data_IF_848682954538
#
_entry.id   IF_848682954538
#
_cell.length_a   1.000
_cell.length_b   1.000
_cell.length_c   1.000
_cell.angle_alpha   90.00
_cell.angle_beta   90.00
_cell.angle_gamma   90.00
#
_symmetry.space_group_name_H-M   'P 1'
#
loop_
_entity.id
_entity.type
_entity.pdbx_description
1 polymer ?
#
# COMPACT_ATOMS: atom_id res chain seq x y z
N UNK A 1 12.88 36.66 69.63
CA UNK A 1 12.43 35.37 69.37
C UNK A 1 11.48 35.56 68.17
N UNK A 2 10.94 36.57 67.71
CA UNK A 2 10.13 36.74 66.93
C UNK A 2 11.08 36.70 64.97
N UNK A 3 11.76 37.22 64.85
CA UNK A 3 13.22 37.30 63.94
C UNK A 3 13.54 36.16 63.36
N UNK A 4 13.81 35.32 63.79
CA UNK A 4 14.23 33.68 63.66
C UNK A 4 13.29 32.86 63.23
N UNK A 5 12.30 32.97 63.48
CA UNK A 5 10.61 32.61 62.92
C UNK A 5 10.53 32.79 61.09
N UNK A 6 10.67 34.10 61.45
CA UNK A 6 10.27 34.70 60.09
C UNK A 6 11.53 34.31 58.98
N UNK A 7 12.87 33.86 59.08
CA UNK A 7 13.73 33.13 58.50
C UNK A 7 13.60 31.97 58.39
N UNK A 8 13.09 31.19 59.04
CA UNK A 8 12.64 29.75 58.88
C UNK A 8 11.50 29.58 58.03
N UNK A 9 10.73 30.90 57.80
CA UNK A 9 8.93 30.98 57.18
C UNK A 9 9.66 30.81 55.67
N UNK A 10 10.73 31.84 55.48
CA UNK A 10 11.02 31.96 53.76
C UNK A 10 11.81 30.98 53.55
N UNK A 11 12.70 30.61 54.30
CA UNK A 11 13.54 29.67 53.71
C UNK A 11 12.55 28.16 53.47
N UNK A 12 11.48 27.90 54.58
CA UNK A 12 10.94 26.59 54.20
C UNK A 12 9.95 26.99 52.72
N UNK A 13 9.59 28.13 52.25
CA UNK A 13 8.74 28.42 51.22
C UNK A 13 9.77 28.48 49.61
N UNK A 14 11.17 29.08 49.89
CA UNK A 14 12.11 28.91 48.88
C UNK A 14 12.12 27.63 48.74
N UNK A 15 12.50 26.26 49.50
CA UNK A 15 12.53 25.02 49.45
C UNK A 15 11.68 24.27 49.20
N UNK A 16 10.40 24.46 49.17
CA UNK A 16 8.77 24.42 48.27
C UNK A 16 9.09 24.55 47.43
N UNK A 17 9.11 25.76 46.78
CA UNK A 17 9.29 26.52 45.71
C UNK A 17 10.17 25.83 44.41
N UNK A 18 11.37 25.30 44.92
CA UNK A 18 12.33 24.73 44.44
C UNK A 18 12.35 23.04 44.01
N UNK A 19 11.73 22.10 44.90
CA UNK A 19 11.13 21.05 44.21
C UNK A 19 9.54 21.05 43.36
N UNK A 20 9.43 22.13 43.11
CA UNK A 20 8.02 22.33 42.41
C UNK A 20 8.87 22.47 40.84
N UNK A 21 10.05 23.09 40.50
CA UNK A 21 10.35 22.70 39.29
C UNK A 21 11.67 21.61 38.95
N UNK A 22 11.10 20.59 39.88
CA UNK A 22 11.72 19.34 39.47
C UNK A 22 10.30 18.52 38.33
N UNK A 23 10.55 19.28 37.09
CA UNK A 23 9.05 18.54 36.59
C UNK A 23 10.06 17.66 35.49
N UNK A 24 9.26 16.07 36.27
CA UNK A 24 10.24 15.12 34.71
C UNK A 24 10.47 15.55 33.66
N UNK A 25 11.20 15.77 32.90
CA UNK A 25 10.74 16.05 31.28
C UNK A 25 10.20 14.32 30.10
N UNK A 26 11.21 13.58 31.43
CA UNK A 26 10.85 12.12 30.71
C UNK A 26 8.92 11.67 30.91
N UNK A 27 8.35 12.72 31.37
CA UNK A 27 7.11 12.65 31.86
C UNK A 27 6.11 13.01 29.74
N UNK A 28 6.85 13.88 29.55
CA UNK A 28 6.53 14.51 28.19
C UNK A 28 6.78 14.27 27.44
N UNK A 29 7.94 13.62 27.37
CA UNK A 29 8.76 12.44 26.33
C UNK A 29 8.47 11.10 25.88
N UNK A 30 6.77 10.61 26.46
CA UNK A 30 6.49 9.20 26.53
C UNK A 30 5.90 9.57 24.99
N UNK A 31 6.73 8.44 24.65
CA UNK A 31 6.63 7.76 23.20
C UNK A 31 5.07 7.34 23.08
N UNK A 32 4.06 7.87 22.32
CA UNK A 32 2.83 7.40 22.89
C UNK A 32 2.65 6.04 21.79
N UNK A 33 2.74 4.86 22.73
CA UNK A 33 2.67 3.27 22.38
C UNK A 33 1.52 3.15 21.57
N UNK A 34 1.01 3.77 20.80
CA UNK A 34 0.36 3.48 19.76
C UNK A 34 0.91 3.59 18.54
N UNK A 35 1.88 4.32 18.24
CA UNK A 35 2.80 4.70 17.21
C UNK A 35 3.56 3.61 16.93
N UNK A 36 3.58 2.46 16.41
CA UNK A 36 4.66 1.56 15.16
C UNK A 36 5.69 2.81 14.59
N UNK A 37 7.25 3.21 14.98
CA UNK A 37 7.97 4.09 13.68
C UNK A 37 7.88 2.86 12.35
N UNK A 38 8.54 3.42 11.36
CA UNK A 38 9.01 2.59 10.35
C UNK A 38 10.16 2.06 10.78
N UNK A 39 11.17 2.44 11.49
CA UNK A 39 12.48 1.69 12.11
C UNK A 39 11.85 0.44 12.67
N UNK A 40 11.16 0.24 13.90
CA UNK A 40 10.43 -0.23 14.97
C UNK A 40 9.75 -1.55 13.70
N UNK A 41 9.22 -1.28 12.77
CA UNK A 41 8.10 -2.07 11.88
C UNK A 41 9.09 -3.15 11.39
N UNK A 42 10.07 -2.56 10.94
CA UNK A 42 11.20 -3.20 9.65
C UNK A 42 12.38 -3.54 10.42
N UNK A 43 12.56 -3.45 12.08
CA UNK A 43 13.48 -4.34 13.00
C UNK A 43 13.04 -5.46 13.36
N UNK A 44 12.10 -5.97 13.37
CA UNK A 44 10.92 -7.19 13.71
C UNK A 44 10.63 -7.83 12.96
N UNK A 45 10.85 -9.13 12.13
CA UNK A 45 10.03 -10.13 11.05
C UNK A 45 8.97 -10.28 11.26
N UNK A 46 8.16 -10.07 12.47
CA UNK A 46 7.29 -10.16 12.86
C UNK A 46 6.00 -8.72 12.51
N UNK A 47 6.59 -7.81 12.87
CA UNK A 47 6.10 -6.35 12.31
C UNK A 47 6.03 -6.00 11.03
N UNK A 48 7.04 -6.55 10.48
CA UNK A 48 7.26 -6.56 8.94
C UNK A 48 6.34 -7.58 8.10
N UNK A 49 6.13 -8.72 8.61
CA UNK A 49 4.96 -9.82 8.28
C UNK A 49 3.39 -8.64 8.14
N UNK A 50 3.22 -8.20 9.14
CA UNK A 50 1.85 -7.45 9.29
C UNK A 50 1.85 -6.09 8.76
N UNK A 51 2.82 -5.81 8.45
CA UNK A 51 2.94 -4.59 7.29
C UNK A 51 2.30 -4.92 6.05
N UNK A 52 2.85 -6.16 5.38
CA UNK A 52 2.86 -6.61 3.84
C UNK A 52 1.39 -6.75 3.92
N UNK A 53 0.71 -6.86 5.15
CA UNK A 53 -0.60 -7.59 5.21
C UNK A 53 -1.34 -6.44 4.97
N UNK A 54 -1.28 -4.79 5.34
CA UNK A 54 -1.62 -3.85 5.60
C UNK A 54 -1.33 -3.77 4.07
N UNK A 55 -0.70 -3.76 3.55
CA UNK A 55 -0.36 -3.68 2.09
C UNK A 55 -1.61 -4.25 0.97
N UNK A 56 -1.81 -5.60 1.21
CA UNK A 56 -2.68 -6.41 0.95
C UNK A 56 -4.36 -5.47 1.14
N UNK A 57 -4.49 -5.34 2.27
CA UNK A 57 -5.89 -4.74 2.74
C UNK A 57 -6.19 -3.42 1.43
N UNK A 58 -5.65 -2.94 0.48
CA UNK A 58 -5.80 -2.28 -0.06
C UNK A 58 -6.35 -2.93 -1.71
N UNK A 59 -6.36 -3.96 -1.78
CA UNK A 59 -6.62 -4.27 -2.65
C UNK A 59 -8.04 -4.30 -2.89
N UNK A 60 -8.76 -3.97 -3.90
CA UNK A 60 -10.15 -3.64 -3.86
C UNK A 60 -10.86 -4.58 -3.57
N UNK A 61 -12.09 -4.45 -3.41
CA UNK A 61 -12.88 -6.05 -2.75
C UNK A 61 -13.13 -6.83 -3.90
N UNK A 62 -12.50 -8.34 -3.66
CA UNK A 62 -12.38 -9.52 -4.53
C UNK A 62 -13.15 -9.76 -5.23
N UNK A 63 -14.77 -10.07 -4.72
CA UNK A 63 -15.51 -10.77 -5.47
C UNK A 63 -16.54 -9.54 -6.56
N UNK A 64 -16.34 -8.77 -7.04
CA UNK A 64 -16.54 -7.89 -7.94
C UNK A 64 -17.82 -7.53 -7.27
N UNK A 65 -17.26 -6.91 -6.22
CA UNK A 65 -18.45 -6.19 -5.30
C UNK A 65 -18.07 -4.61 -5.23
N UNK A 66 -19.12 -3.51 -5.73
CA UNK A 66 -18.70 -2.29 -5.44
C UNK A 66 -19.65 -1.64 -4.27
N UNK A 67 -19.17 -0.25 -3.88
CA UNK A 67 -19.79 0.01 -2.70
C UNK A 67 -21.45 -0.40 -2.49
N UNK A 68 -21.70 -0.39 -1.17
CA UNK A 68 -22.96 -0.90 -0.48
C UNK A 68 -23.43 -2.23 -1.05
N UNK A 69 -22.07 -3.43 -1.16
CA UNK A 69 -22.53 -4.08 -1.45
C UNK A 69 -23.11 -4.80 -2.68
N UNK A 70 -23.63 -3.63 -3.37
CA UNK A 70 -23.85 -4.16 -5.11
C UNK A 70 -22.60 -5.11 -5.92
N UNK A 71 -23.21 -5.48 -6.99
CA UNK A 71 -21.70 -6.05 -8.08
C UNK A 71 -22.16 -5.17 -8.79
N UNK A 72 -20.36 -5.19 -9.67
CA UNK A 72 -20.49 -4.78 -10.89
C UNK A 72 -21.58 -4.89 -12.13
N UNK A 73 -21.69 -6.56 -11.68
CA UNK A 73 -23.02 -6.56 -13.02
C UNK A 73 -24.18 -5.42 -12.96
N UNK A 74 -24.51 -4.84 -11.71
CA UNK A 74 -25.87 -4.18 -11.27
C UNK A 74 -25.61 -2.88 -11.80
N UNK A 75 -23.85 -2.31 -12.33
CA UNK A 75 -23.56 -1.17 -13.46
C UNK A 75 -23.69 -1.89 -15.33
N UNK A 76 -24.37 -2.08 -15.30
CA UNK A 76 -24.24 -2.52 -16.81
C UNK A 76 -26.01 -2.87 -16.85
N UNK A 77 -26.07 -3.55 -18.18
CA UNK A 77 -27.62 -3.82 -18.94
C UNK A 77 -27.99 -5.18 -18.33
N UNK A 78 -27.28 -6.13 -17.57
CA UNK A 78 -27.59 -7.33 -16.75
C UNK A 78 -27.95 -7.39 -15.90
N UNK A 79 -28.16 -6.34 -14.88
CA UNK A 79 -28.68 -5.90 -13.45
C UNK A 79 -28.83 -5.08 -13.16
N UNK A 80 -29.72 -4.58 -12.03
CA UNK A 80 -29.95 -3.15 -11.33
C UNK A 80 -29.74 -3.48 -10.18
N UNK A 81 -29.35 -2.57 -9.36
CA UNK A 81 -29.31 -2.51 -7.55
C UNK A 81 -30.81 -1.89 -7.44
N UNK A 82 -30.85 -2.79 -6.73
CA UNK A 82 -32.01 -2.62 -5.74
C UNK A 82 -32.55 -1.24 -5.16
N UNK A 83 -30.95 -0.51 -4.22
CA UNK A 83 -31.15 0.71 -3.54
C UNK A 83 -31.17 1.92 -4.33
N UNK A 84 -32.27 2.81 -4.49
CA UNK A 84 -32.52 4.03 -5.04
C UNK A 84 -31.31 4.96 -4.24
N UNK A 85 -30.84 5.60 -5.40
CA UNK A 85 -29.64 6.60 -5.30
C UNK A 85 -27.78 6.02 -4.50
N UNK A 86 -28.27 4.71 -5.20
CA UNK A 86 -27.07 3.98 -4.53
C UNK A 86 -25.81 4.69 -5.09
N UNK A 87 -24.38 4.49 -4.96
CA UNK A 87 -23.14 4.71 -6.04
C UNK A 87 -23.52 3.97 -7.14
N UNK A 88 -23.95 2.32 -7.66
CA UNK A 88 -23.79 1.95 -7.97
C UNK A 88 -24.94 2.15 -9.56
N UNK A 89 -25.92 2.61 -9.10
CA UNK A 89 -27.12 3.37 -9.93
C UNK A 89 -26.15 4.25 -10.81
N UNK A 90 -25.44 5.10 -10.26
CA UNK A 90 -25.07 6.37 -11.16
C UNK A 90 -24.24 5.98 -12.38
N UNK A 91 -23.91 4.61 -12.60
CA UNK A 91 -23.44 4.30 -13.55
C UNK A 91 -24.87 4.31 -14.43
N UNK A 92 -25.74 3.11 -14.05
CA UNK A 92 -26.94 3.36 -15.29
C UNK A 92 -27.57 4.45 -15.54
N UNK A 93 -27.93 5.36 -14.53
CA UNK A 93 -28.45 6.53 -14.73
C UNK A 93 -27.51 7.42 -15.48
N UNK A 94 -26.65 7.40 -15.95
CA UNK A 94 -25.19 8.38 -16.80
C UNK A 94 -25.01 9.57 -15.49
N UNK A 95 -25.33 10.00 -14.53
CA UNK A 95 -24.60 11.08 -14.13
C UNK A 95 -23.66 10.80 -13.46
N UNK A 96 -22.83 10.10 -13.05
CA UNK A 96 -21.67 9.82 -12.79
C UNK A 96 -20.55 11.13 -13.67
N UNK A 97 -19.76 11.68 -12.99
CA UNK A 97 -18.70 12.43 -13.89
C UNK A 97 -17.51 12.81 -13.38
N UNK A 98 -16.04 13.35 -13.44
CA UNK A 98 -14.83 13.28 -13.00
C UNK A 98 -14.87 13.79 -11.84
N UNK A 99 -15.97 14.67 -11.48
CA UNK A 99 -16.07 15.25 -9.92
C UNK A 99 -16.79 14.48 -8.63
N UNK A 100 -17.74 13.49 -9.57
CA UNK A 100 -18.46 12.19 -8.94
C UNK A 100 -18.38 11.12 -9.42
N UNK A 101 -17.38 10.68 -9.29
CA UNK A 101 -17.19 8.91 -9.63
C UNK A 101 -17.09 8.21 -8.75
N UNK A 102 -18.24 7.24 -8.75
CA UNK A 102 -18.56 6.43 -7.58
C UNK A 102 -17.12 5.56 -7.59
N UNK A 103 -16.39 4.92 -8.59
CA UNK A 103 -15.44 4.50 -8.55
C UNK A 103 -14.29 4.75 -8.68
N UNK A 104 -14.09 5.86 -8.10
CA UNK A 104 -12.52 6.24 -7.56
C UNK A 104 -11.95 5.36 -6.43
N UNK A 105 -11.11 5.03 -6.92
CA UNK A 105 -9.85 4.20 -6.34
C UNK A 105 -8.46 4.72 -6.42
N UNK A 106 -8.33 5.74 -7.15
CA UNK A 106 -7.35 6.56 -6.71
C UNK A 106 -6.29 6.90 -5.60
N UNK A 107 -6.69 7.15 -4.72
CA UNK A 107 -6.13 7.87 -3.38
C UNK A 107 -5.69 6.01 -2.66
N UNK A 108 -6.75 5.30 -2.55
CA UNK A 108 -6.46 3.89 -2.25
C UNK A 108 -5.28 3.38 -3.15
N UNK A 109 -5.11 3.52 -4.68
CA UNK A 109 -4.23 3.06 -5.08
C UNK A 109 -2.54 3.01 -4.85
N UNK A 110 -2.98 4.77 -5.10
CA UNK A 110 -1.51 5.77 -5.00
C UNK A 110 -0.78 5.19 -3.21
N UNK A 111 -2.15 5.29 -1.97
CA UNK A 111 -1.86 4.55 -0.78
C UNK A 111 -1.20 2.99 -0.82
N UNK A 112 -1.48 2.22 -1.94
CA UNK A 112 -1.04 1.00 -1.76
C UNK A 112 0.59 1.10 -2.33
N UNK A 113 0.43 1.83 -3.60
CA UNK A 113 1.96 1.47 -4.04
C UNK A 113 2.99 2.32 -3.18
N UNK A 114 2.62 3.81 -2.36
CA UNK A 114 3.42 4.00 -1.45
C UNK A 114 4.05 2.64 -0.40
N UNK A 115 2.81 2.01 0.09
CA UNK A 115 3.44 1.20 1.31
C UNK A 115 4.04 -0.02 0.95
N UNK A 116 3.95 -0.29 -0.40
CA UNK A 116 4.52 -1.36 -1.14
C UNK A 116 5.66 -0.84 -1.65
N UNK A 117 6.41 0.28 -2.32
CA UNK A 117 7.27 1.14 -2.30
C UNK A 117 8.32 0.84 -1.19
N UNK A 118 7.50 1.27 0.05
CA UNK A 118 8.29 1.46 0.98
C UNK A 118 8.93 0.21 1.69
N UNK A 119 7.91 -0.95 2.02
CA UNK A 119 8.37 -2.23 2.12
C UNK A 119 9.64 -2.64 1.29
N UNK A 120 9.57 -2.72 -0.01
CA UNK A 120 10.36 -2.90 -1.15
C UNK A 120 11.87 -2.59 -0.59
N UNK A 121 11.41 -1.17 -0.14
CA UNK A 121 12.84 -0.50 0.34
C UNK A 121 13.48 -0.17 1.69
N UNK A 122 12.57 -1.49 2.59
CA UNK A 122 12.99 -1.54 4.02
C UNK A 122 12.93 -2.97 4.30
N UNK A 123 12.45 -3.82 3.90
CA UNK A 123 12.20 -5.57 4.32
C UNK A 123 13.48 -6.08 4.03
N UNK A 124 14.90 -5.64 3.76
CA UNK A 124 15.97 -6.64 3.29
C UNK A 124 16.67 -5.87 4.52
N UNK A 125 16.29 -4.56 5.45
CA UNK A 125 16.90 -4.53 6.70
C UNK A 125 16.55 -5.09 7.93
N UNK A 126 15.34 -5.79 8.01
CA UNK A 126 15.02 -6.79 8.92
C UNK A 126 16.53 -7.68 9.64
N UNK A 127 16.60 -7.82 10.95
CA UNK A 127 17.53 -8.13 11.65
C UNK A 127 17.04 -9.64 11.86
N UNK A 128 17.80 -10.81 11.46
CA UNK A 128 16.95 -12.04 11.84
C UNK A 128 18.01 -12.82 12.34
N UNK A 129 19.04 -12.00 12.97
CA UNK A 129 20.63 -12.38 14.13
C UNK A 129 19.59 -12.91 15.14
N UNK A 130 18.48 -13.03 15.47
CA UNK A 130 18.12 -14.11 16.35
C UNK A 130 17.90 -15.40 16.22
N UNK A 131 17.73 -15.42 14.89
CA UNK A 131 17.28 -16.86 14.56
C UNK A 131 18.65 -17.58 13.98
N UNK A 132 19.88 -17.27 14.21
CA UNK A 132 21.02 -17.66 13.66
C UNK A 132 22.23 -18.16 15.00
N UNK A 133 21.11 -18.00 16.11
CA UNK A 133 21.67 -18.47 17.48
C UNK A 133 21.69 -20.03 18.18
N UNK A 134 20.96 -20.66 17.41
CA UNK A 134 20.40 -21.69 17.10
C UNK A 134 21.43 -22.67 16.68
N UNK A 135 22.86 -23.19 16.58
CA UNK A 135 23.32 -23.88 15.41
C UNK A 135 22.71 -25.75 14.90
N UNK A 136 21.50 -25.92 15.72
CA UNK A 136 21.16 -26.77 15.42
C UNK A 136 20.02 -26.74 14.97
N UNK A 137 19.98 -25.52 14.42
CA UNK A 137 18.27 -25.02 13.77
C UNK A 137 18.68 -23.82 12.76
N UNK A 138 19.77 -24.08 11.79
CA UNK A 138 19.75 -23.75 10.41
C UNK A 138 18.69 -23.42 9.72
N UNK A 139 18.18 -23.90 9.43
CA UNK A 139 16.72 -24.81 8.93
C UNK A 139 15.67 -22.88 8.67
N UNK A 140 15.69 -22.45 10.32
CA UNK A 140 14.95 -21.77 10.61
C UNK A 140 15.27 -20.20 9.97
N UNK A 141 16.44 -19.87 10.51
CA UNK A 141 17.10 -19.01 9.68
C UNK A 141 17.14 -18.66 7.66
N UNK A 142 17.34 -20.02 7.43
CA UNK A 142 16.88 -19.62 5.97
C UNK A 142 15.88 -19.67 5.50
N UNK A 143 14.77 -20.24 6.13
CA UNK A 143 13.04 -19.97 5.91
C UNK A 143 13.15 -18.67 6.15
N UNK A 144 13.53 -17.78 7.13
CA UNK A 144 13.17 -16.44 7.15
C UNK A 144 13.64 -15.93 6.49
N UNK A 145 14.69 -16.04 6.06
CA UNK A 145 15.58 -15.23 4.32
C UNK A 145 14.77 -15.36 3.41
N UNK A 146 14.28 -16.61 2.82
CA UNK A 146 13.22 -16.60 1.84
C UNK A 146 11.63 -16.29 2.40
N UNK A 147 11.73 -16.34 3.25
CA UNK A 147 9.98 -15.48 3.79
C UNK A 147 10.43 -14.11 2.99
N UNK A 148 11.12 -13.64 3.76
CA UNK A 148 11.56 -11.90 3.39
C UNK A 148 11.79 -11.65 1.60
N UNK A 149 12.54 -12.18 1.32
CA UNK A 149 12.70 -12.43 -0.26
C UNK A 149 11.11 -12.85 -0.95
N UNK A 150 10.69 -13.59 -0.69
CA UNK A 150 8.60 -13.80 -0.83
C UNK A 150 8.04 -12.43 -1.15
N UNK A 151 7.58 -11.97 0.28
CA UNK A 151 7.15 -10.91 0.94
C UNK A 151 7.78 -9.69 -0.22
N UNK A 152 9.08 -9.17 -0.57
CA UNK A 152 9.26 -8.15 -1.24
C UNK A 152 8.81 -8.55 -2.80
N UNK A 153 8.66 -9.67 -3.22
CA UNK A 153 8.08 -10.05 -4.64
C UNK A 153 6.59 -10.03 -4.43
N UNK A 154 6.01 -10.72 -3.27
CA UNK A 154 4.77 -9.93 -3.01
C UNK A 154 3.98 -8.21 -3.13
N UNK A 155 5.24 -7.76 -2.82
CA UNK A 155 4.94 -5.94 -2.85
C UNK A 155 5.23 -5.66 -4.27
N UNK A 156 6.03 -5.97 -4.47
CA UNK A 156 6.32 -5.86 -6.11
C UNK A 156 4.87 -6.04 -6.84
N UNK A 157 4.34 -7.33 -6.60
CA UNK A 157 2.78 -8.04 -7.27
C UNK A 157 2.05 -7.05 -6.31
N UNK A 158 2.00 -6.31 -5.59
CA UNK A 158 0.75 -5.68 -5.39
C UNK A 158 1.01 -4.10 -5.74
N UNK A 159 2.50 -3.77 -6.02
CA UNK A 159 2.53 -2.31 -7.09
C UNK A 159 2.09 -2.41 -8.20
N UNK A 160 2.54 -3.05 -9.07
CA UNK A 160 2.34 -3.66 -10.01
C UNK A 160 0.40 -3.48 -10.36
N UNK A 161 -0.25 -4.33 -9.30
CA UNK A 161 -1.37 -4.34 -9.35
C UNK A 161 -2.30 -3.31 -8.96
N UNK A 162 -2.03 -2.05 -8.08
CA UNK A 162 -2.58 -1.01 -8.05
C UNK A 162 -2.39 -0.21 -9.60
N UNK A 163 -1.10 -0.35 -9.79
CA UNK A 163 -0.63 0.37 -11.02
C UNK A 163 -1.65 0.39 -12.56
N UNK A 164 -1.75 -1.50 -12.46
CA UNK A 164 -3.07 -1.84 -13.32
C UNK A 164 -4.13 -1.35 -12.92
N UNK A 165 -4.89 -1.57 -11.97
CA UNK A 165 -6.15 -0.74 -11.09
C UNK A 165 -6.30 0.78 -11.91
N UNK A 166 -5.32 1.38 -11.48
CA UNK A 166 -5.27 2.94 -12.01
C UNK A 166 -5.22 3.03 -13.32
N UNK A 167 -4.64 2.27 -14.57
CA UNK A 167 -4.22 2.14 -15.63
C UNK A 167 -5.71 1.86 -16.62
N UNK A 168 -6.40 0.82 -15.71
CA UNK A 168 -7.55 0.45 -16.22
C UNK A 168 -8.60 1.25 -15.99
N UNK A 169 -8.56 2.22 -15.44
CA UNK A 169 -10.09 3.31 -15.40
C UNK A 169 -9.16 4.99 -15.57
N UNK A 170 -8.33 5.44 -15.28
CA UNK A 170 -7.85 6.40 -15.60
C UNK A 170 -6.73 6.80 -16.91
N UNK A 171 -6.61 5.53 -17.37
CA UNK A 171 -5.64 5.47 -18.57
C UNK A 171 -3.86 5.41 -17.83
N UNK A 172 -3.39 6.30 -18.60
CA UNK A 172 -1.88 6.05 -18.49
C UNK A 172 -1.82 6.81 -17.22
N UNK A 173 -0.98 6.78 -16.25
CA UNK A 173 -0.81 7.69 -14.83
C UNK A 173 0.60 7.36 -14.55
N UNK A 174 1.35 8.59 -13.48
CA UNK A 174 2.40 8.32 -13.06
C UNK A 174 2.93 6.93 -12.76
N UNK A 175 3.73 6.77 -13.42
CA UNK A 175 4.46 5.05 -12.89
C UNK A 175 5.28 5.55 -11.82
N UNK A 176 4.92 5.88 -10.24
CA UNK A 176 5.47 5.98 -9.23
C UNK A 176 6.60 4.15 -8.19
N UNK A 177 7.54 4.55 -8.73
CA UNK A 177 8.29 3.28 -8.00
C UNK A 177 9.22 3.53 -6.49
N UNK A 178 9.37 4.48 -6.14
CA UNK A 178 10.02 4.44 -4.88
C UNK A 178 9.00 5.77 -4.40
N UNK A 179 9.05 5.70 -2.98
CA UNK A 179 8.73 6.50 -1.85
C UNK A 179 8.86 8.49 -2.02
N UNK A 180 7.83 8.67 -2.55
CA UNK A 180 8.34 10.61 -3.27
C UNK A 180 8.12 10.95 -1.84
N UNK A 181 8.98 11.81 -1.41
CA UNK A 181 8.72 12.47 -0.22
C UNK A 181 7.71 13.97 -0.04
N UNK A 182 7.80 13.80 0.52
CA UNK A 182 5.75 14.96 1.21
C UNK A 182 6.11 16.42 0.73
N UNK A 183 7.63 16.66 0.80
CA UNK A 183 7.99 17.81 0.71
C UNK A 183 8.72 18.57 -0.57
N UNK A 184 8.88 17.50 -1.64
CA UNK A 184 9.04 17.27 -2.83
C UNK A 184 8.46 17.96 -3.41
N UNK A 185 9.32 19.02 -4.62
CA UNK A 185 8.36 19.25 -5.68
C UNK A 185 8.22 18.19 -6.84
N UNK A 186 6.91 17.79 -6.56
CA UNK A 186 6.21 16.76 -8.04
C UNK A 186 5.80 17.04 -9.04
N UNK A 187 5.71 18.54 -10.14
CA UNK A 187 5.73 19.08 -10.60
C UNK A 187 6.61 18.30 -12.17
N UNK A 188 7.27 17.83 -11.55
CA UNK A 188 7.78 16.70 -13.08
C UNK A 188 7.34 15.15 -13.12
N UNK A 189 6.40 15.06 -11.97
CA UNK A 189 5.75 13.81 -12.29
C UNK A 189 4.65 13.96 -13.07
N UNK A 190 5.36 13.69 -14.03
CA UNK A 190 4.12 13.67 -15.50
C UNK A 190 3.26 12.33 -15.88
N UNK A 191 2.37 12.09 -16.29
CA UNK A 191 1.59 11.02 -17.27
C UNK A 191 2.66 10.56 -18.30
N UNK A 192 3.39 9.47 -18.44
CA UNK A 192 3.90 8.58 -18.91
C UNK A 192 2.82 8.38 -20.58
N UNK A 193 3.27 7.60 -21.45
CA UNK A 193 2.71 7.33 -22.44
C UNK A 193 1.92 6.03 -22.24
N UNK A 194 1.16 5.48 -23.01
CA UNK A 194 0.27 4.03 -22.54
C UNK A 194 1.43 3.06 -22.77
N UNK A 195 2.15 2.82 -23.61
CA UNK A 195 3.58 1.59 -23.77
C UNK A 195 4.25 2.02 -22.39
N UNK A 196 4.31 3.34 -22.32
CA UNK A 196 5.54 3.35 -21.03
C UNK A 196 4.88 2.75 -19.56
N UNK A 197 3.50 3.02 -19.38
CA UNK A 197 3.01 2.78 -18.43
C UNK A 197 2.54 0.66 -18.42
N UNK A 198 2.57 0.55 -19.42
CA UNK A 198 2.41 -1.08 -20.15
C UNK A 198 4.00 -1.94 -19.45
N UNK A 199 4.58 -1.40 -19.94
CA UNK A 199 5.99 -2.02 -20.08
C UNK A 199 6.64 -1.39 -18.56
N UNK A 200 6.56 -0.49 -18.21
CA UNK A 200 6.60 -0.49 -16.39
C UNK A 200 6.14 -1.93 -15.87
N UNK A 201 4.93 -1.74 -15.76
CA UNK A 201 3.49 -2.44 -14.76
C UNK A 201 4.04 -4.26 -15.41
N UNK A 202 4.25 -4.18 -16.44
CA UNK A 202 4.92 -5.64 -17.49
C UNK A 202 6.41 -6.01 -16.98
N UNK A 203 7.08 -5.61 -16.59
CA UNK A 203 8.09 -5.67 -16.02
C UNK A 203 8.40 -5.90 -14.40
N UNK A 204 7.34 -5.46 -13.93
CA UNK A 204 7.30 -5.27 -12.35
C UNK A 204 7.01 -6.65 -12.10
N UNK A 205 5.85 -6.83 -12.95
CA UNK A 205 5.40 -8.49 -12.67
C UNK A 205 6.26 -9.68 -13.12
N UNK A 206 6.99 -9.51 -14.14
CA UNK A 206 8.33 -10.29 -14.67
C UNK A 206 9.42 -10.13 -13.30
N UNK A 207 9.93 -8.94 -12.56
CA UNK A 207 10.36 -9.01 -11.74
C UNK A 207 10.02 -9.77 -10.04
N UNK A 208 8.25 -9.80 -9.95
CA UNK A 208 8.00 -10.28 -8.99
C UNK A 208 7.69 -11.80 -8.76
N UNK A 209 7.64 -12.33 -10.39
CA UNK A 209 7.34 -13.78 -11.01
C UNK A 209 8.68 -14.46 -10.78
N UNK A 210 9.92 -13.52 -10.00
CA UNK A 210 10.77 -14.66 -10.54
C UNK A 210 11.09 -15.56 -8.89
N UNK A 211 10.92 -14.48 -7.93
CA UNK A 211 10.61 -14.65 -6.68
C UNK A 211 9.81 -15.31 -5.97
N UNK A 212 8.66 -15.55 -6.80
CA UNK A 212 7.63 -15.95 -6.59
C UNK A 212 7.56 -17.58 -6.48
N UNK A 213 6.48 -17.87 -5.71
CA UNK A 213 6.19 -19.58 -5.62
C UNK A 213 5.32 -19.76 -6.70
N UNK A 214 5.21 -21.08 -6.95
CA UNK A 214 3.89 -21.71 -7.78
C UNK A 214 2.42 -21.84 -7.15
N UNK A 215 2.75 -22.46 -5.72
CA UNK A 215 2.09 -22.04 -4.70
C UNK A 215 2.16 -21.46 -3.50
N UNK A 216 1.64 -20.96 -3.02
CA UNK A 216 1.35 -20.31 -1.61
C UNK A 216 2.92 -21.01 -0.52
N UNK A 217 3.70 -20.10 -0.20
CA UNK A 217 4.96 -20.62 0.36
C UNK A 217 4.93 -21.09 1.52
N UNK A 218 5.41 -22.20 2.22
CA UNK A 218 5.17 -22.79 3.13
C UNK A 218 3.87 -23.69 4.06
N UNK A 219 2.98 -23.08 4.32
CA UNK A 219 1.32 -23.54 4.44
C UNK A 219 0.15 -22.89 4.20
N UNK A 220 -0.66 -23.09 4.58
CA UNK A 220 -1.93 -22.97 4.29
C UNK A 220 -2.30 -21.66 4.95
N UNK A 221 -1.70 -21.00 5.92
CA UNK A 221 -1.58 -19.87 6.14
C UNK A 221 -1.27 -18.97 5.71
N UNK A 222 -0.48 -19.03 4.37
CA UNK A 222 -0.21 -17.84 3.60
C UNK A 222 -1.05 -18.28 1.90
N UNK A 223 -2.06 -18.78 2.53
CA UNK A 223 -2.98 -18.80 1.50
C UNK A 223 -3.97 -17.21 1.07
N UNK A 224 -3.99 -16.79 -0.02
CA UNK A 224 -4.63 -15.27 -0.44
C UNK A 224 -3.22 -14.79 -0.66
N UNK A 225 -2.05 -15.16 -0.38
CA UNK A 225 -0.41 -14.47 -1.07
C UNK A 225 -0.58 -14.51 -2.38
N UNK A 226 0.18 -13.66 -2.93
CA UNK A 226 0.56 -13.13 -4.20
C UNK A 226 1.08 -14.83 -4.70
N UNK A 227 0.85 -15.52 -5.56
CA UNK A 227 1.64 -16.30 -6.44
C UNK A 227 2.28 -16.25 -7.78
N UNK A 228 3.42 -16.99 -8.09
CA UNK A 228 3.99 -16.82 -9.04
C UNK A 228 2.81 -16.79 -10.73
N UNK A 229 1.92 -17.70 -10.30
CA UNK A 229 1.07 -17.45 -11.56
C UNK A 229 -0.14 -16.14 -11.15
N UNK A 230 -0.25 -16.26 -9.68
CA UNK A 230 -1.33 -14.33 -10.14
C UNK A 230 0.08 -13.47 -10.32
N UNK A 231 1.15 -13.51 -10.40
CA UNK A 231 2.00 -11.92 -11.43
C UNK A 231 1.82 -12.36 -12.84
N UNK A 232 1.98 -13.51 -13.21
CA UNK A 232 2.10 -13.45 -14.97
C UNK A 232 0.30 -13.90 -15.41
N UNK A 233 -0.68 -14.26 -14.72
CA UNK A 233 -2.14 -13.68 -14.89
C UNK A 233 -2.57 -12.01 -15.12
N UNK A 234 -1.86 -11.06 -14.54
CA UNK A 234 -1.76 -10.18 -13.80
C UNK A 234 -1.38 -9.69 -14.88
N UNK A 235 -0.28 -9.67 -15.43
CA UNK A 235 0.79 -9.44 -17.03
C UNK A 235 -0.30 -9.69 -18.22
N UNK A 236 -0.43 -11.39 -18.22
CA UNK A 236 -1.58 -11.86 -19.71
C UNK A 236 -2.99 -10.31 -19.71
N UNK A 237 -3.61 -10.04 -18.62
CA UNK A 237 -4.57 -9.33 -18.18
C UNK A 237 -4.07 -8.04 -19.05
N UNK A 238 -3.04 -7.38 -19.06
CA UNK A 238 -2.73 -6.02 -18.71
C UNK A 238 -2.04 -5.59 -20.41
N UNK A 239 -1.43 -6.91 -20.79
CA UNK A 239 -1.44 -6.92 -22.06
C UNK A 239 -2.80 -6.92 -23.03
N UNK A 240 -3.37 -7.96 -22.86
CA UNK A 240 -5.13 -7.48 -23.09
C UNK A 240 -5.69 -6.34 -23.54
N UNK A 241 -5.41 -5.57 -21.71
CA UNK A 241 -6.35 -4.77 -21.94
C UNK A 241 -5.53 -3.24 -22.99
N UNK A 242 -4.20 -3.41 -23.14
CA UNK A 242 -3.47 -2.50 -23.54
C UNK A 242 -3.76 -3.11 -25.67
N UNK A 243 -3.85 -3.86 -25.40
CA UNK A 243 -4.44 -4.64 -27.34
C UNK A 243 -5.58 -4.00 -27.58
N UNK A 244 -6.29 -4.10 -26.53
CA UNK A 244 -7.90 -3.31 -27.21
C UNK A 244 -8.14 -1.98 -27.11
N UNK A 245 -7.06 -1.25 -26.38
CA UNK A 245 -6.97 0.03 -26.32
C UNK A 245 -6.14 0.58 -27.87
N UNK A 246 -5.48 -0.33 -27.68
CA UNK A 246 -4.72 0.24 -29.19
C UNK A 246 -5.45 0.24 -30.24
N UNK A 247 -6.00 -1.39 -30.50
CA UNK A 247 -7.08 -1.46 -31.34
C UNK A 247 -8.28 -0.62 -31.39
N UNK A 248 -8.70 -0.06 -30.81
CA UNK A 248 -9.68 0.76 -30.55
C UNK A 248 -9.33 2.71 -30.83
N UNK A 249 -8.37 2.98 -30.71
CA UNK A 249 -7.64 3.73 -31.24
C UNK A 249 -7.73 3.35 -32.63
N UNK A 250 -7.25 2.43 -33.21
CA UNK A 250 -7.06 2.63 -34.58
C UNK A 250 -8.49 2.06 -35.21
N UNK A 251 -9.34 1.93 -34.93
CA UNK A 251 -10.52 2.05 -35.41
C UNK A 251 -10.98 3.27 -35.30
N UNK A 252 -10.62 4.28 -34.49
CA UNK A 252 -11.62 5.54 -34.77
C UNK A 252 -10.44 6.83 -35.44
N UNK A 253 -9.59 6.06 -35.81
CA UNK A 253 -8.52 6.85 -36.71
C UNK A 253 -8.90 6.75 -38.18
N UNK A 254 -8.68 5.49 -38.22
CA UNK A 254 -9.76 4.94 -39.69
C UNK A 254 -10.83 5.22 -40.08
N UNK A 255 -11.78 5.53 -39.11
CA UNK A 255 -12.87 5.88 -39.37
C UNK A 255 -13.31 7.17 -39.92
N UNK A 256 -12.41 7.76 -39.13
CA UNK A 256 -12.40 9.35 -39.35
C UNK A 256 -11.41 10.01 -40.81
N UNK A 257 -10.70 9.27 -41.46
CA UNK A 257 -10.01 9.28 -42.77
C UNK A 257 -11.01 9.00 -43.69
N UNK A 258 -12.22 7.78 -43.29
CA UNK A 258 -13.40 7.36 -44.46
C UNK A 258 -14.37 8.55 -44.42
N UNK A 259 -14.17 9.82 -44.02
CA UNK A 259 -15.21 10.77 -44.36
C UNK A 259 -14.48 11.62 -44.99
#
# INVERSE_FOLDING_TARGET
MKKHYRNYFIISKFLVLGLAFSSCSDFLNRETDSYVSKEKTFSSYELTAKNLVSVYELIPDGFMRFSEGGMFDAATDDAEHRIDGSNIQLFNIGSWTDNNNPDDIWNRCYTGIRLASEFIDNVDKVNLDKYKLDPNNTTEYENRLKDLKVWKAEARFLRAYFHFELLKRFGPVPYVSSVLALEANHSDVKRPSMDDCVNAIANECDAAAKDLELTPWRDESALGHATKGAALALKSRLLLYAYIQATQVYLRTTSRVAK
#
